data_IF_113329818655
#
_entry.id   IF_113329818655
#
_cell.length_a   1.000
_cell.length_b   1.000
_cell.length_c   1.000
_cell.angle_alpha   90.00
_cell.angle_beta   90.00
_cell.angle_gamma   90.00
#
_symmetry.space_group_name_H-M   'P 1'
#
loop_
_entity.id
_entity.type
_entity.pdbx_description
1 polymer ?
#
# COMPACT_ATOMS: atom_id res chain seq x y z
N UNK A 1 13.04 9.81 -12.15
CA UNK A 1 11.89 8.53 -11.71
C UNK A 1 12.34 7.36 -12.57
N UNK A 2 13.92 6.56 -12.59
CA UNK A 2 14.04 5.19 -13.59
C UNK A 2 15.09 4.34 -12.74
N UNK A 3 13.84 3.33 -11.91
CA UNK A 3 14.69 2.60 -11.26
C UNK A 3 14.01 1.06 -11.84
N UNK A 4 12.64 1.04 -12.03
CA UNK A 4 12.28 -0.51 -11.82
C UNK A 4 12.22 -0.83 -12.98
N UNK A 5 12.30 -2.48 -13.44
CA UNK A 5 12.48 -2.97 -14.59
C UNK A 5 10.91 -2.98 -14.99
N UNK A 6 10.25 -3.35 -16.38
CA UNK A 6 9.26 -3.43 -16.84
C UNK A 6 8.35 -4.65 -15.58
N UNK A 7 9.22 -5.96 -15.40
CA UNK A 7 8.79 -6.56 -14.76
C UNK A 7 8.25 -5.86 -13.25
N UNK A 8 9.16 -5.26 -12.58
CA UNK A 8 8.91 -4.82 -11.06
C UNK A 8 7.90 -3.98 -11.21
N UNK A 9 7.47 -2.77 -12.38
CA UNK A 9 6.80 -2.49 -12.37
C UNK A 9 5.14 -3.39 -12.47
N UNK A 10 5.13 -4.06 -13.11
CA UNK A 10 4.01 -4.82 -12.87
C UNK A 10 3.87 -5.13 -11.41
N UNK A 11 4.62 -6.15 -10.96
CA UNK A 11 4.26 -5.91 -9.39
C UNK A 11 4.18 -5.02 -9.09
N UNK A 12 4.90 -4.03 -8.83
CA UNK A 12 3.85 -2.84 -8.27
C UNK A 12 2.57 -2.35 -8.54
N UNK A 13 2.67 -2.35 -9.86
CA UNK A 13 0.96 -1.83 -10.48
C UNK A 13 -0.10 -3.13 -9.65
N UNK A 14 0.41 -4.14 -9.43
CA UNK A 14 -0.28 -5.32 -8.56
C UNK A 14 -0.92 -5.39 -7.37
N UNK A 15 0.31 -4.91 -6.66
CA UNK A 15 0.40 -4.48 -5.42
C UNK A 15 -0.77 -2.87 -5.43
N UNK A 16 -0.39 -2.13 -5.44
CA UNK A 16 -1.25 -1.09 -5.39
C UNK A 16 -2.79 -1.54 -6.08
N UNK A 17 -2.78 -1.79 -6.80
CA UNK A 17 -4.01 -2.33 -6.90
C UNK A 17 -4.69 -2.89 -6.20
N UNK A 18 -4.28 -3.82 -5.86
CA UNK A 18 -4.57 -4.90 -4.18
C UNK A 18 -4.90 -4.17 -2.81
N UNK A 19 -3.33 -2.98 -2.69
CA UNK A 19 -4.28 -2.45 -1.58
C UNK A 19 -4.73 -1.39 -1.81
N UNK A 20 -5.06 -0.67 -2.45
CA UNK A 20 -6.64 0.11 -2.86
C UNK A 20 -7.38 0.10 -2.84
N UNK A 21 -7.71 -1.29 -3.78
CA UNK A 21 -9.01 -2.41 -3.34
C UNK A 21 -9.63 -2.59 -1.61
N UNK A 22 -8.28 -2.79 -0.77
CA UNK A 22 -8.23 -3.26 0.51
C UNK A 22 -8.70 -1.91 1.29
N UNK A 23 -8.43 -0.93 1.12
CA UNK A 23 -8.35 0.74 1.57
C UNK A 23 -9.97 0.94 1.13
N UNK A 24 -10.26 0.64 -0.11
CA UNK A 24 -11.80 1.39 -0.21
C UNK A 24 -12.87 0.15 0.75
N UNK A 25 -12.58 -1.21 0.33
CA UNK A 25 -13.32 -2.09 0.71
C UNK A 25 -13.39 -2.15 2.31
N UNK A 26 -11.96 -2.11 3.55
CA UNK A 26 -12.27 -1.85 4.41
C UNK A 26 -12.80 -0.76 5.24
N UNK A 27 -13.17 0.62 3.96
CA UNK A 27 -13.76 1.33 4.48
C UNK A 27 -12.59 2.81 5.00
N UNK A 28 -11.52 2.41 4.67
CA UNK A 28 -10.57 3.61 5.14
C UNK A 28 -11.25 4.87 4.91
N UNK A 29 -10.90 4.91 3.30
CA UNK A 29 -11.08 6.20 2.93
C UNK A 29 -12.60 7.00 3.16
N UNK A 30 -13.96 5.94 3.45
CA UNK A 30 -14.59 6.37 3.81
C UNK A 30 -14.88 7.35 4.96
N UNK A 31 -14.45 6.23 6.38
CA UNK A 31 -14.32 7.02 7.51
C UNK A 31 -13.14 7.93 7.25
N UNK A 32 -12.31 8.43 6.67
CA UNK A 32 -11.68 9.69 6.43
C UNK A 32 -12.17 10.53 5.98
N UNK A 33 -13.31 10.29 4.89
CA UNK A 33 -13.63 11.61 4.71
C UNK A 33 -16.03 12.12 5.23
N UNK A 34 -16.47 10.71 5.15
CA UNK A 34 -17.70 10.62 5.85
C UNK A 34 -17.93 10.82 7.56
N UNK A 35 -16.96 9.83 8.44
CA UNK A 35 -16.93 10.10 10.40
C UNK A 35 -15.53 10.32 10.47
N UNK A 36 -15.06 11.30 10.59
CA UNK A 36 -13.55 11.52 11.34
C UNK A 36 -13.82 11.16 12.64
N UNK A 37 -13.21 10.09 13.08
CA UNK A 37 -12.72 9.82 14.80
C UNK A 37 -11.88 10.75 14.66
N UNK A 38 -12.08 11.55 15.92
CA UNK A 38 -10.93 12.16 16.40
C UNK A 38 -9.72 12.21 14.99
N UNK A 39 -9.05 13.71 14.48
CA UNK A 39 -8.22 14.03 13.65
C UNK A 39 -6.67 12.76 14.21
N UNK A 40 -6.85 13.26 15.32
CA UNK A 40 -5.30 12.09 15.57
C UNK A 40 -5.31 10.62 15.54
N UNK A 41 -6.38 10.32 15.80
CA UNK A 41 -6.58 8.85 15.66
C UNK A 41 -6.85 8.45 13.98
N UNK A 42 -6.70 9.14 13.33
CA UNK A 42 -7.11 9.57 11.79
C UNK A 42 -5.76 8.93 11.26
N UNK A 43 -4.85 10.04 11.84
CA UNK A 43 -3.39 10.75 11.34
C UNK A 43 -2.38 9.42 11.55
N UNK A 44 -2.84 8.91 12.62
CA UNK A 44 -2.02 7.52 13.49
C UNK A 44 -2.00 6.52 12.76
N UNK A 45 -3.68 6.21 12.39
CA UNK A 45 -3.81 5.00 11.33
C UNK A 45 -3.26 5.00 9.87
N UNK A 46 -3.38 6.29 9.79
CA UNK A 46 -3.25 5.96 8.03
C UNK A 46 -1.13 6.53 7.68
N UNK A 47 -0.59 7.01 9.08
CA UNK A 47 0.42 6.76 9.06
C UNK A 47 1.06 5.06 9.15
N UNK A 48 0.78 4.34 10.40
CA UNK A 48 0.46 3.05 10.97
C UNK A 48 0.34 2.33 9.00
N UNK A 49 -0.73 2.41 8.42
CA UNK A 49 -1.52 1.86 7.00
C UNK A 49 -0.22 2.19 5.88
N UNK A 50 0.37 3.51 5.51
CA UNK A 50 1.48 3.49 5.08
C UNK A 50 2.62 3.05 4.99
N UNK A 51 3.15 3.14 6.47
CA UNK A 51 4.24 2.38 7.03
C UNK A 51 3.95 0.35 6.47
N UNK A 52 2.93 0.02 7.19
CA UNK A 52 2.55 -1.36 6.94
C UNK A 52 2.80 -1.50 5.16
N UNK A 53 1.74 -0.61 4.61
CA UNK A 53 1.87 -0.93 2.95
C UNK A 53 3.23 -0.77 2.46
N UNK A 54 4.18 0.26 2.61
CA UNK A 54 5.66 0.00 2.33
C UNK A 54 6.61 -1.08 3.00
N UNK A 55 6.57 -1.46 3.70
CA UNK A 55 7.02 -3.00 4.39
C UNK A 55 6.50 -4.07 3.29
N UNK A 56 5.07 -4.24 3.83
CA UNK A 56 4.79 -5.38 2.72
C UNK A 56 5.02 -5.16 1.10
N UNK A 57 5.31 -3.77 0.35
CA UNK A 57 5.81 -3.57 -0.75
C UNK A 57 7.40 -4.12 -1.04
N UNK A 58 8.63 -3.43 0.16
CA UNK A 58 9.49 -3.74 0.21
C UNK A 58 9.92 -5.42 0.23
N UNK A 59 8.93 -6.05 1.08
CA UNK A 59 8.89 -7.57 0.71
C UNK A 59 8.66 -7.98 -0.37
N UNK A 60 7.36 -7.52 -0.86
CA UNK A 60 6.67 -7.95 -2.31
C UNK A 60 8.03 -7.93 -3.51
N UNK A 61 8.59 -6.40 -3.58
CA UNK A 61 9.56 -6.22 -4.10
C UNK A 61 10.97 -7.87 -3.89
N UNK A 62 11.38 -7.79 -2.68
CA UNK A 62 12.26 -8.41 -2.05
C UNK A 62 12.16 -10.08 -2.52
N UNK A 63 10.97 -10.68 -2.94
CA UNK A 63 10.56 -11.72 -3.08
C UNK A 63 10.94 -11.71 -4.76
N UNK A 64 9.75 -10.77 -5.38
CA UNK A 64 10.39 -10.81 -6.86
C UNK A 64 11.82 -10.70 -7.13
N UNK A 65 12.68 -10.10 -6.64
CA UNK A 65 14.19 -10.40 -6.96
C UNK A 65 14.50 -11.86 -6.59
N UNK A 66 14.10 -12.56 -5.95
CA UNK A 66 14.75 -13.83 -5.60
C UNK A 66 14.05 -14.63 -6.35
N UNK A 67 12.92 -14.91 -7.16
CA UNK A 67 12.62 -15.40 -8.03
C UNK A 67 12.87 -15.11 -9.64
N UNK A 68 13.63 -14.63 -9.52
CA UNK A 68 14.94 -14.60 -10.96
C UNK A 68 15.48 -16.09 -10.79
N UNK A 69 14.82 -16.84 -11.27
CA UNK A 69 15.46 -18.53 -11.44
C UNK A 69 15.16 -18.94 -12.70
#
# INVERSE_FOLDING_TARGET
MSGFSVGERKVLSGFFQTIAAGWFGAGVITTTFIRPEKGGDLIYNLIVGIGLTLASLKIALGFSKKQKW
#
